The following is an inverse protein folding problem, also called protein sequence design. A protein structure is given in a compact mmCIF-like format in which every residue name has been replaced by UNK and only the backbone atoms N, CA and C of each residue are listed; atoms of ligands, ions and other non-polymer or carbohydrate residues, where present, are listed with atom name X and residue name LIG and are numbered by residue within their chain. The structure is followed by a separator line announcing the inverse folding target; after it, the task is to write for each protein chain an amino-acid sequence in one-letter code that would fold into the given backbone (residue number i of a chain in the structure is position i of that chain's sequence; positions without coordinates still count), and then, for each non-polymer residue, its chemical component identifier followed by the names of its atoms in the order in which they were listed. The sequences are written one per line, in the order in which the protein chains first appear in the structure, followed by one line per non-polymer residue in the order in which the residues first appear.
data_IF_191654783385
#
_entry.id   IF_191654783385
#
_cell.length_a   1.000
_cell.length_b   1.000
_cell.length_c   1.000
_cell.angle_alpha   90.00
_cell.angle_beta   90.00
_cell.angle_gamma   90.00
#
_symmetry.space_group_name_H-M   'P 1'
#
loop_
_entity.id
_entity.type
_entity.pdbx_description
1 polymer ?
#
# COMPACT_ATOMS: atom_id res chain seq x y z
N UNK A 1 -24.08 47.53 -6.10
CA UNK A 1 -25.01 47.03 -6.79
C UNK A 1 -25.48 45.81 -6.44
N UNK A 2 -26.53 45.85 -6.94
CA UNK A 2 -27.53 44.30 -6.80
C UNK A 2 -26.49 43.04 -7.36
N UNK A 3 -26.96 41.94 -6.81
CA UNK A 3 -26.06 41.19 -7.12
C UNK A 3 -26.53 40.23 -8.63
N UNK A 4 -25.53 39.86 -9.76
CA UNK A 4 -26.40 39.46 -10.90
C UNK A 4 -26.85 38.34 -10.99
N UNK A 5 -28.51 38.68 -11.17
CA UNK A 5 -29.20 37.72 -11.16
C UNK A 5 -29.16 36.47 -11.74
N UNK A 6 -28.62 36.28 -13.24
CA UNK A 6 -28.20 35.20 -13.89
C UNK A 6 -27.12 34.15 -13.30
N UNK A 7 -26.13 34.57 -12.25
CA UNK A 7 -25.47 34.03 -11.75
C UNK A 7 -25.61 33.54 -10.02
N UNK A 8 -26.56 34.26 -9.98
CA UNK A 8 -26.76 34.25 -8.44
C UNK A 8 -28.17 33.64 -8.03
N UNK A 9 -29.17 33.76 -9.16
CA UNK A 9 -30.88 33.54 -8.55
C UNK A 9 -31.17 34.12 -7.12
N UNK A 10 -30.44 35.20 -6.64
CA UNK A 10 -30.68 35.55 -5.25
C UNK A 10 -30.07 34.62 -3.86
N UNK A 11 -29.21 33.75 -4.25
CA UNK A 11 -29.40 32.66 -3.05
C UNK A 11 -27.55 32.87 -2.59
N UNK A 12 -27.18 33.30 -3.94
CA UNK A 12 -25.48 33.61 -3.54
C UNK A 12 -24.32 32.93 -3.75
N UNK A 13 -24.70 31.92 -3.99
CA UNK A 13 -23.82 30.45 -3.85
C UNK A 13 -23.68 29.78 -6.03
N UNK A 14 -24.03 30.65 -6.81
CA UNK A 14 -24.13 29.96 -8.32
C UNK A 14 -25.12 29.09 -8.59
N UNK A 15 -25.58 29.56 -9.63
CA UNK A 15 -26.32 28.12 -10.37
C UNK A 15 -26.29 26.77 -10.39
N UNK A 16 -27.21 25.73 -10.28
CA UNK A 16 -26.69 24.37 -10.27
C UNK A 16 -26.07 24.17 -11.69
N UNK A 17 -26.78 24.39 -12.71
CA UNK A 17 -26.00 24.55 -13.85
C UNK A 17 -24.53 24.77 -14.21
N UNK A 18 -23.98 25.65 -13.58
CA UNK A 18 -22.65 26.44 -13.61
C UNK A 18 -22.15 25.46 -12.47
N UNK A 19 -22.48 24.81 -11.29
CA UNK A 19 -21.30 24.06 -10.51
C UNK A 19 -21.35 22.53 -11.22
N UNK A 20 -22.22 22.32 -12.46
CA UNK A 20 -22.25 20.88 -13.06
C UNK A 20 -21.81 21.20 -14.26
N UNK A 21 -21.07 21.98 -14.78
CA UNK A 21 -20.21 22.57 -15.77
C UNK A 21 -18.77 22.41 -15.36
N UNK A 22 -18.76 23.20 -14.52
CA UNK A 22 -17.63 23.95 -13.39
C UNK A 22 -16.74 22.04 -12.79
N UNK A 23 -17.20 20.88 -12.46
CA UNK A 23 -17.43 20.11 -12.38
C UNK A 23 -17.09 18.85 -13.49
N UNK A 24 -18.08 19.15 -14.51
CA UNK A 24 -17.66 18.25 -15.73
C UNK A 24 -16.06 19.21 -16.22
N UNK A 25 -15.71 20.24 -16.17
CA UNK A 25 -14.61 20.68 -16.77
C UNK A 25 -13.53 19.91 -16.01
N UNK A 26 -13.56 20.01 -14.63
CA UNK A 26 -12.57 18.94 -13.44
C UNK A 26 -12.40 18.08 -14.08
N UNK A 27 -13.70 17.15 -14.09
CA UNK A 27 -13.37 16.00 -14.88
C UNK A 27 -12.76 15.71 -16.23
N UNK A 28 -13.34 16.11 -16.64
CA UNK A 28 -12.41 16.65 -18.49
C UNK A 28 -10.74 16.50 -17.97
N UNK A 29 -10.48 17.76 -17.01
CA UNK A 29 -9.12 17.81 -16.90
C UNK A 29 -8.48 16.94 -16.23
N UNK A 30 -8.86 16.00 -15.45
CA UNK A 30 -8.35 15.19 -14.52
C UNK A 30 -8.48 13.37 -16.07
N UNK A 31 -9.44 13.36 -16.91
CA UNK A 31 -9.25 12.66 -17.96
C UNK A 31 -7.65 12.20 -18.49
N UNK A 32 -7.47 13.92 -18.93
CA UNK A 32 -6.47 14.35 -19.96
C UNK A 32 -5.49 14.33 -19.35
N UNK A 33 -4.84 14.60 -17.83
CA UNK A 33 -3.41 14.59 -17.31
C UNK A 33 -3.74 13.91 -16.27
N UNK A 34 -5.03 13.54 -15.35
CA UNK A 34 -4.52 11.94 -14.57
C UNK A 34 -4.38 10.75 -15.07
N UNK A 35 -4.53 9.61 -14.38
CA UNK A 35 -3.67 8.27 -14.32
C UNK A 35 -5.14 7.85 -14.00
N UNK A 36 -4.87 6.53 -15.04
CA UNK A 36 -6.33 5.39 -14.53
C UNK A 36 -5.36 4.66 -12.99
N UNK A 37 -6.31 4.77 -12.05
CA UNK A 37 -5.73 3.96 -10.61
C UNK A 37 -6.88 3.13 -10.46
N UNK A 38 -6.49 2.18 -10.03
CA UNK A 38 -7.46 1.04 -9.06
C UNK A 38 -7.89 1.60 -7.12
N UNK A 39 -9.36 1.67 -7.03
CA UNK A 39 -9.31 1.84 -5.82
C UNK A 39 -9.89 0.57 -5.21
N UNK A 40 -9.38 0.55 -4.16
CA UNK A 40 -9.76 -0.71 -3.16
C UNK A 40 -10.29 -0.78 -2.45
N UNK A 41 -11.11 -0.80 -1.82
CA UNK A 41 -11.85 -0.68 -0.69
C UNK A 41 -11.62 -1.96 0.20
N UNK A 42 -11.41 -1.34 1.49
CA UNK A 42 -10.78 -2.37 2.75
C UNK A 42 -11.97 -2.71 2.87
N UNK A 43 -11.90 -4.34 3.52
CA UNK A 43 -13.06 -4.67 4.49
C UNK A 43 -12.26 -5.29 5.37
N UNK A 44 -13.33 -5.41 6.66
CA UNK A 44 -12.39 -5.41 7.91
C UNK A 44 -13.16 -7.04 8.03
N UNK A 45 -12.14 -7.84 8.35
CA UNK A 45 -12.43 -9.21 8.90
C UNK A 45 -12.29 -9.17 10.13
N UNK A 46 -13.27 -10.20 11.65
CA UNK A 46 -12.29 -10.41 12.59
C UNK A 46 -12.97 -9.19 13.75
N UNK A 47 -13.85 -7.77 13.55
CA UNK A 47 -13.85 -7.05 14.45
C UNK A 47 -14.14 -8.06 16.17
N UNK A 48 -13.28 -7.54 16.67
CA UNK A 48 -13.25 -8.15 18.40
C UNK A 48 -13.89 -6.62 19.11
N UNK A 49 -14.84 -6.39 19.04
CA UNK A 49 -15.28 -5.14 19.89
C UNK A 49 -14.62 -4.75 21.07
N UNK A 50 -14.31 -6.13 22.08
CA UNK A 50 -14.22 -5.92 23.46
C UNK A 50 -12.72 -5.71 23.94
N UNK A 51 -12.03 -6.15 22.88
CA UNK A 51 -10.48 -6.41 23.32
C UNK A 51 -9.60 -4.99 23.04
N UNK A 52 -10.22 -4.83 21.50
CA UNK A 52 -9.97 -3.26 20.56
C UNK A 52 -8.41 -4.10 19.62
N UNK A 53 -8.90 -5.50 19.45
CA UNK A 53 -7.45 -6.05 18.36
C UNK A 53 -7.20 -5.44 17.40
N UNK A 54 -6.46 -5.54 16.49
CA UNK A 54 -6.15 -4.82 15.27
C UNK A 54 -6.90 -6.20 14.33
N UNK A 55 -7.39 -5.71 13.42
CA UNK A 55 -8.36 -6.88 12.80
C UNK A 55 -7.71 -7.31 11.72
N UNK A 56 -7.40 -8.22 10.91
CA UNK A 56 -6.61 -8.26 9.68
C UNK A 56 -7.76 -7.56 8.23
N UNK A 57 -7.02 -6.88 7.62
CA UNK A 57 -7.74 -6.32 6.34
C UNK A 57 -7.73 -7.23 5.33
N UNK A 58 -8.93 -7.10 4.14
CA UNK A 58 -8.60 -8.08 3.27
C UNK A 58 -9.29 -6.79 2.36
N UNK A 59 -8.82 -7.18 0.97
CA UNK A 59 -8.84 -6.57 -0.34
C UNK A 59 -9.61 -7.44 -1.62
N UNK A 60 -10.88 -7.19 -1.25
CA UNK A 60 -11.91 -8.42 -2.16
C UNK A 60 -12.06 -7.24 -3.80
N UNK A 61 -12.62 -6.11 -3.93
CA UNK A 61 -12.69 -5.58 -4.44
C UNK A 61 -11.72 -4.31 -5.28
N UNK A 62 -12.15 -4.17 -6.50
CA UNK A 62 -11.14 -3.25 -7.54
C UNK A 62 -12.36 -2.47 -7.86
N UNK A 63 -11.99 -1.14 -8.01
CA UNK A 63 -12.54 0.09 -9.25
C UNK A 63 -11.43 1.31 -9.85
N UNK A 64 -11.90 0.85 -11.19
CA UNK A 64 -11.08 1.92 -11.88
C UNK A 64 -11.70 3.60 -11.72
N UNK A 65 -10.38 4.30 -11.40
CA UNK A 65 -11.18 5.78 -11.25
C UNK A 65 -9.94 6.38 -11.67
N UNK A 66 -9.81 8.39 -12.39
CA UNK A 66 -9.09 8.77 -12.75
C UNK A 66 -8.75 9.43 -11.61
N UNK A 67 -7.26 9.69 -11.01
CA UNK A 67 -6.75 10.05 -10.21
C UNK A 67 -5.87 11.45 -11.00
N UNK A 68 -5.53 12.16 -10.53
CA UNK A 68 -3.97 13.39 -10.60
C UNK A 68 -3.28 12.74 -9.42
N UNK A 69 -1.79 12.63 -9.82
CA UNK A 69 -0.87 12.82 -8.37
C UNK A 69 -0.64 14.04 -8.53
N UNK A 70 -0.56 14.62 -7.35
CA UNK A 70 -0.04 15.82 -6.86
C UNK A 70 1.43 15.84 -6.82
N UNK A 71 2.70 16.04 -7.62
CA UNK A 71 3.76 16.04 -7.10
C UNK A 71 4.09 17.62 -6.31
N UNK A 72 4.64 17.07 -5.14
CA UNK A 72 5.50 18.29 -4.13
C UNK A 72 6.53 18.48 -4.79
N UNK A 73 6.54 19.23 -5.79
CA UNK A 73 7.60 19.80 -6.58
C UNK A 73 8.21 21.18 -5.66
N UNK A 74 8.55 21.06 -4.66
CA UNK A 74 8.86 22.17 -4.22
C UNK A 74 9.61 21.96 -3.01
N UNK A 75 10.91 22.48 -3.07
CA UNK A 75 12.20 22.58 -1.94
C UNK A 75 10.97 23.34 -0.37
N UNK A 76 10.56 22.93 0.24
CA UNK A 76 9.97 23.07 0.86
C UNK A 76 9.34 22.54 2.63
N UNK A 77 10.90 21.84 2.64
CA UNK A 77 11.03 21.67 4.17
C UNK A 77 10.58 20.82 4.84
N UNK A 78 11.43 19.47 5.52
CA UNK A 78 11.48 19.11 7.06
C UNK A 78 10.47 17.80 6.38
N UNK A 79 10.49 16.41 6.85
CA UNK A 79 11.30 15.88 7.53
C UNK A 79 11.77 14.50 7.31
N UNK A 80 13.39 14.21 6.55
CA UNK A 80 14.18 13.17 6.68
C UNK A 80 13.96 12.59 8.41
N UNK A 81 13.41 12.44 8.94
CA UNK A 81 12.97 11.87 10.47
C UNK A 81 14.46 10.38 10.59
N UNK A 82 15.53 11.06 10.24
CA UNK A 82 16.83 10.12 11.20
C UNK A 82 16.30 9.67 12.33
N UNK A 83 15.53 8.48 12.88
CA UNK A 83 15.00 7.46 13.82
C UNK A 83 16.09 7.15 14.27
N UNK A 84 16.77 7.09 15.51
CA UNK A 84 17.97 6.88 16.30
C UNK A 84 18.19 5.06 15.55
N UNK A 85 17.80 4.60 14.57
CA UNK A 85 17.68 2.91 14.62
C UNK A 85 17.61 3.21 12.90
N UNK A 86 17.25 4.05 12.26
CA UNK A 86 17.81 3.94 10.31
C UNK A 86 17.00 5.63 10.09
N UNK A 87 16.95 5.19 8.63
CA UNK A 87 16.73 6.12 7.91
C UNK A 87 15.29 5.44 7.00
N UNK A 88 14.04 6.03 7.41
CA UNK A 88 13.10 5.72 7.00
C UNK A 88 11.95 6.93 5.73
N UNK A 89 12.64 6.80 4.29
CA UNK A 89 11.96 7.38 3.45
C UNK A 89 10.68 7.18 3.56
N UNK A 90 9.87 8.00 4.20
CA UNK A 90 8.58 7.85 3.23
C UNK A 90 7.66 8.68 2.33
N UNK A 91 7.52 8.15 1.58
CA UNK A 91 6.62 8.65 0.30
C UNK A 91 5.69 9.38 0.35
N UNK A 92 5.05 10.08 0.63
CA UNK A 92 4.45 10.93 1.10
C UNK A 92 3.51 11.48 0.08
N UNK A 93 2.66 11.66 -0.54
CA UNK A 93 2.08 12.33 -1.96
C UNK A 93 0.22 12.49 -1.80
N UNK A 94 0.20 13.31 -2.41
CA UNK A 94 -1.69 13.50 -2.21
C UNK A 94 -1.98 13.38 -3.71
N UNK A 95 -3.39 12.27 -3.97
CA UNK A 95 -4.28 12.10 -5.31
C UNK A 95 -5.28 13.13 -4.77
N UNK A 96 -5.51 13.88 -6.33
CA UNK A 96 -6.38 14.29 -6.40
C UNK A 96 -7.29 13.41 -7.40
N UNK A 97 -9.15 12.96 -6.60
CA UNK A 97 -10.15 12.37 -7.64
C UNK A 97 -10.90 13.62 -7.80
N UNK A 98 -12.18 13.01 -8.54
CA UNK A 98 -13.42 14.20 -8.43
C UNK A 98 -14.29 13.39 -7.80
N UNK A 99 -15.13 14.00 -6.58
CA UNK A 99 -16.33 13.65 -5.96
C UNK A 99 -17.73 13.11 -6.99
N UNK A 100 -17.55 13.33 -7.92
CA UNK A 100 -18.99 12.79 -9.02
C UNK A 100 -18.55 11.90 -9.72
N UNK A 101 -17.04 11.69 -10.04
CA UNK A 101 -16.63 10.33 -10.61
C UNK A 101 -16.94 8.98 -9.57
N UNK A 102 -16.11 9.65 -8.46
CA UNK A 102 -15.99 8.85 -7.17
C UNK A 102 -17.42 8.28 -7.09
N UNK A 103 -18.22 8.88 -7.15
CA UNK A 103 -19.91 8.90 -5.90
C UNK A 103 -20.52 7.75 -7.41
N UNK A 104 -20.54 8.14 -8.84
CA UNK A 104 -20.78 7.19 -9.65
C UNK A 104 -20.15 5.80 -10.06
N UNK A 105 -18.36 5.81 -9.69
CA UNK A 105 -18.32 4.67 -9.49
C UNK A 105 -17.97 4.00 -8.25
N UNK A 106 -17.96 4.42 -7.52
CA UNK A 106 -17.42 3.59 -6.10
C UNK A 106 -18.31 3.62 -5.40
N UNK A 107 -19.24 5.52 -4.90
CA UNK A 107 -20.16 5.97 -3.65
C UNK A 107 -21.54 5.22 -3.92
N UNK A 108 -22.01 4.34 -4.88
CA UNK A 108 -23.25 3.81 -5.25
C UNK A 108 -23.09 1.68 -4.74
N UNK A 109 -22.05 1.80 -3.92
CA UNK A 109 -21.75 0.25 -4.11
C UNK A 109 -21.69 0.36 -2.31
N UNK A 110 -22.18 -0.84 -2.42
CA UNK A 110 -22.22 -1.06 -0.26
C UNK A 110 -20.92 -1.76 0.52
N UNK A 111 -20.13 -2.18 -0.74
CA UNK A 111 -18.98 -2.32 -0.07
C UNK A 111 -18.03 -1.62 0.79
N UNK A 112 -18.30 -0.18 0.97
CA UNK A 112 -17.53 0.99 2.01
C UNK A 112 -18.14 0.32 3.39
N UNK A 113 -16.53 0.76 4.37
CA UNK A 113 -16.89 0.98 5.34
C UNK A 113 -18.27 1.99 6.23
N UNK A 114 -17.82 2.85 5.72
CA UNK A 114 -18.65 4.50 5.80
C UNK A 114 -19.34 4.72 4.51
N UNK A 115 -19.94 5.40 4.44
CA UNK A 115 -20.66 5.95 3.06
C UNK A 115 -20.69 7.26 3.16
N UNK A 116 -20.19 7.91 1.38
CA UNK A 116 -20.48 9.38 1.12
C UNK A 116 -18.93 9.87 1.25
N UNK A 117 -17.71 9.06 1.35
CA UNK A 117 -17.01 9.20 0.60
C UNK A 117 -15.68 8.39 1.04
N UNK A 118 -14.42 8.37 -0.21
CA UNK A 118 -13.66 7.63 0.29
C UNK A 118 -12.97 7.22 2.15
N UNK A 119 -12.84 6.07 2.18
CA UNK A 119 -12.40 5.96 3.31
C UNK A 119 -11.03 5.94 3.83
N UNK A 120 -10.15 6.18 5.03
CA UNK A 120 -9.61 6.01 5.69
C UNK A 120 -8.55 4.48 5.78
N UNK A 121 -7.23 4.37 4.74
CA UNK A 121 -6.88 2.53 5.36
C UNK A 121 -7.45 2.18 4.21
N UNK A 122 -8.13 2.73 2.86
CA UNK A 122 -7.99 2.39 1.67
C UNK A 122 -6.77 2.09 0.63
N UNK A 123 -7.10 1.05 0.04
CA UNK A 123 -5.76 1.36 -1.09
C UNK A 123 -6.27 2.15 -2.40
N UNK A 124 -4.96 2.53 -3.39
CA UNK A 124 -5.08 2.67 -4.30
C UNK A 124 -3.88 2.25 -4.75
N UNK A 125 -4.19 1.68 -5.72
CA UNK A 125 -3.24 1.02 -7.09
C UNK A 125 -2.76 1.96 -8.23
N UNK A 126 -2.02 2.14 -8.49
CA UNK A 126 -1.39 3.06 -9.88
C UNK A 126 -0.70 1.82 -10.55
N UNK A 127 -1.11 1.12 -11.45
CA UNK A 127 -0.49 0.88 -12.71
C UNK A 127 0.81 1.16 -13.17
N UNK A 128 0.94 2.50 -13.87
CA UNK A 128 2.15 2.74 -14.14
C UNK A 128 3.62 2.63 -13.41
N UNK A 129 3.22 2.72 -11.83
CA UNK A 129 3.98 2.22 -11.20
C UNK A 129 4.54 1.05 -10.42
N UNK A 130 3.16 0.47 -10.59
CA UNK A 130 3.47 -0.90 -9.77
C UNK A 130 3.43 -0.77 -8.03
N UNK A 131 2.86 0.61 -7.96
CA UNK A 131 3.37 0.89 -6.33
C UNK A 131 1.44 0.61 -5.39
N UNK A 132 1.26 0.45 -4.14
CA UNK A 132 0.39 0.76 -3.50
C UNK A 132 0.89 1.90 -2.61
N UNK A 133 -0.45 2.56 -2.54
CA UNK A 133 -0.80 3.72 -1.61
C UNK A 133 -1.94 3.27 -0.37
N UNK A 134 -1.61 3.82 0.52
CA UNK A 134 -2.95 3.87 1.75
C UNK A 134 -3.59 4.88 2.06
N UNK A 135 -5.05 5.15 2.29
CA UNK A 135 -5.17 6.69 2.11
C UNK A 135 -4.87 6.80 3.74
N UNK A 136 -4.09 8.08 4.14
CA UNK A 136 -3.97 8.18 5.68
C UNK A 136 -5.17 9.14 6.04
N UNK A 137 -5.56 10.36 5.44
CA UNK A 137 -6.51 11.25 5.04
C UNK A 137 -7.31 11.81 4.20
N UNK A 138 -8.36 12.14 3.87
CA UNK A 138 -9.40 12.62 2.98
C UNK A 138 -9.77 14.27 3.11
N UNK A 139 -9.27 15.09 2.88
CA UNK A 139 -9.14 16.24 2.70
C UNK A 139 -10.76 16.98 1.62
N UNK A 140 -11.81 17.18 2.43
CA UNK A 140 -13.18 17.30 1.72
C UNK A 140 -13.79 18.54 2.01
N UNK A 141 -12.55 19.58 2.93
CA UNK A 141 -13.33 20.72 3.71
C UNK A 141 -11.96 22.06 3.67
N UNK A 142 -11.81 23.06 2.22
CA UNK A 142 -11.20 24.57 2.72
C UNK A 142 -12.34 25.39 2.47
N UNK A 143 -11.63 26.05 3.35
CA UNK A 143 -12.83 27.67 3.38
C UNK A 143 -12.96 28.32 1.64
N UNK A 144 -11.93 28.01 1.03
CA UNK A 144 -12.32 29.20 0.02
C UNK A 144 -12.28 28.58 -1.39
N UNK A 145 -13.29 28.60 -2.22
CA UNK A 145 -13.59 27.82 -3.56
C UNK A 145 -14.57 28.95 -3.88
N UNK A 146 -14.38 28.94 -5.53
CA UNK A 146 -14.58 29.35 -6.54
C UNK A 146 -16.20 28.41 -6.55
N UNK A 147 -17.00 29.51 -5.93
CA UNK A 147 -18.49 28.90 -5.45
C UNK A 147 -19.15 28.06 -5.09
N UNK A 148 -18.26 28.30 -3.50
CA UNK A 148 -18.60 27.61 -2.47
C UNK A 148 -18.58 25.70 -2.46
N UNK A 149 -18.37 25.66 -3.34
CA UNK A 149 -18.21 23.68 -3.60
C UNK A 149 -16.99 23.16 -3.76
N UNK A 150 -16.16 22.22 -3.38
CA UNK A 150 -14.96 21.57 -3.38
C UNK A 150 -16.07 20.41 -4.57
N UNK A 151 -15.52 20.34 -6.04
CA UNK A 151 -15.82 19.44 -6.70
C UNK A 151 -14.49 18.02 -6.51
N UNK A 152 -13.63 17.77 -5.49
CA UNK A 152 -12.61 16.94 -5.63
C UNK A 152 -12.43 16.41 -4.18
N UNK A 153 -11.95 15.57 -4.43
CA UNK A 153 -11.80 14.80 -2.63
C UNK A 153 -9.93 15.19 -2.62
N UNK A 154 -8.99 15.41 -2.07
CA UNK A 154 -7.71 15.45 -1.78
C UNK A 154 -7.39 14.10 -1.13
N UNK A 155 -7.01 13.50 -1.30
CA UNK A 155 -6.24 12.12 -0.72
C UNK A 155 -4.75 12.22 -0.24
N UNK A 156 -4.65 12.40 1.37
CA UNK A 156 -3.02 12.18 1.70
C UNK A 156 -2.86 10.62 1.67
N UNK A 157 -1.92 10.38 1.05
CA UNK A 157 -1.43 8.65 1.00
C UNK A 157 0.14 8.56 0.95
N UNK A 158 0.25 7.28 1.59
CA UNK A 158 1.30 6.78 2.26
C UNK A 158 1.97 5.83 1.15
N UNK A 159 2.84 5.35 0.65
CA UNK A 159 3.22 3.75 0.32
C UNK A 159 3.20 2.94 1.10
N UNK A 160 2.07 1.91 0.47
CA UNK A 160 2.15 0.63 1.01
C UNK A 160 2.50 -0.13 1.05
N UNK A 161 2.47 -1.07 2.66
CA UNK A 161 3.93 -2.24 2.33
C UNK A 161 2.88 -3.69 1.95
N UNK A 162 2.97 -4.49 1.92
CA UNK A 162 2.43 -5.71 2.22
C UNK A 162 2.85 -6.43 3.59
N UNK A 163 1.66 -6.93 4.32
CA UNK A 163 1.97 -7.71 5.42
C UNK A 163 1.15 -8.71 5.76
N UNK A 164 1.20 -9.12 4.72
CA UNK A 164 0.18 -10.51 4.81
C UNK A 164 -1.39 -9.87 4.91
N UNK A 165 -1.56 -9.38 3.98
CA UNK A 165 -3.31 -8.65 3.93
C UNK A 165 -3.65 -10.09 2.41
N UNK A 166 -4.91 -10.37 2.30
CA UNK A 166 -5.58 -11.21 1.15
C UNK A 166 -5.86 -9.92 0.64
N UNK A 167 -5.08 -10.28 -0.98
CA UNK A 167 -5.82 -9.75 -1.96
C UNK A 167 -6.15 -10.35 -3.21
N UNK A 168 -7.34 -10.17 -3.63
CA UNK A 168 -7.99 -11.44 -4.58
C UNK A 168 -9.08 -10.23 -5.28
N UNK A 169 -8.72 -8.79 -6.13
CA UNK A 169 -9.08 -8.18 -6.91
C UNK A 169 -9.65 -8.75 -8.21
N UNK A 170 -8.90 -9.85 -8.73
CA UNK A 170 -9.26 -10.64 -9.71
C UNK A 170 -8.11 -9.52 -11.15
N UNK A 171 -7.59 -8.85 -10.40
CA UNK A 171 -6.72 -8.58 -11.27
C UNK A 171 -5.49 -9.09 -11.06
N UNK A 172 -4.43 -9.40 -11.99
CA UNK A 172 -3.30 -10.45 -11.99
C UNK A 172 -2.25 -9.33 -11.47
N UNK A 173 -2.04 -8.35 -11.97
CA UNK A 173 -0.71 -7.36 -11.51
C UNK A 173 -1.12 -7.06 -9.96
N UNK A 174 -2.27 -6.88 -9.23
CA UNK A 174 -2.79 -6.93 -7.80
C UNK A 174 -1.95 -7.79 -7.22
N UNK A 175 -2.98 -8.73 -7.46
CA UNK A 175 -3.14 -9.97 -6.80
C UNK A 175 -1.64 -10.81 -6.83
N UNK A 176 -0.91 -10.82 -8.19
CA UNK A 176 0.25 -11.22 -8.61
C UNK A 176 1.29 -10.88 -7.16
N UNK A 177 1.36 -9.39 -6.21
CA UNK A 177 2.01 -9.08 -5.09
C UNK A 177 1.66 -9.38 -3.77
N UNK A 178 0.66 -10.56 -3.60
CA UNK A 178 0.26 -11.83 -2.66
C UNK A 178 1.12 -12.84 -3.03
N UNK A 179 1.13 -13.53 -4.24
CA UNK A 179 1.89 -14.73 -4.62
C UNK A 179 3.17 -14.08 -4.63
N UNK A 180 3.97 -13.34 -4.52
CA UNK A 180 5.12 -13.06 -4.58
C UNK A 180 5.83 -12.81 -3.47
N UNK A 181 4.87 -12.41 -2.29
CA UNK A 181 5.20 -11.55 -1.12
C UNK A 181 4.72 -12.74 0.08
N UNK A 182 3.97 -13.46 -0.65
CA UNK A 182 3.27 -14.40 1.03
C UNK A 182 4.24 -15.35 1.27
N UNK A 183 4.02 -15.72 2.53
CA UNK A 183 4.73 -16.32 3.13
C UNK A 183 3.72 -17.64 3.43
N UNK A 184 2.78 -17.57 3.22
CA UNK A 184 1.53 -18.93 3.33
C UNK A 184 2.28 -20.10 2.63
N UNK A 185 2.76 -21.09 2.75
CA UNK A 185 3.31 -22.43 2.61
C UNK A 185 1.86 -23.04 2.00
N UNK A 186 1.20 -22.85 2.36
CA UNK A 186 -0.23 -23.70 2.13
C UNK A 186 -0.78 -23.30 0.70
N UNK A 187 -0.31 -22.20 0.11
CA UNK A 187 -0.39 -21.71 -1.12
C UNK A 187 0.20 -23.06 -1.85
N UNK A 188 1.42 -23.36 -1.64
CA UNK A 188 2.47 -24.32 -2.78
C UNK A 188 1.65 -25.79 -2.49
N UNK A 189 1.19 -26.14 -2.10
CA UNK A 189 1.00 -27.94 -1.33
C UNK A 189 0.36 -28.38 -2.82
N UNK A 190 0.81 -29.91 -3.44
CA UNK A 190 0.26 -30.30 -3.72
C UNK A 190 -1.40 -31.11 -3.77
N UNK A 191 -1.88 -30.23 -4.55
CA UNK A 191 -3.22 -30.54 -4.89
C UNK A 191 -3.54 -31.39 -5.55
N UNK A 192 -5.01 -32.74 -5.09
CA UNK A 192 -5.08 -33.50 -6.11
C UNK A 192 -6.21 -32.72 -7.25
N UNK A 193 -6.34 -33.59 -8.35
CA UNK A 193 -6.58 -33.07 -9.61
C UNK A 193 -7.91 -33.03 -10.07
N UNK A 194 -8.89 -33.54 -8.58
CA UNK A 194 -10.40 -32.68 -8.47
C UNK A 194 -10.17 -31.88 -7.97
N UNK A 195 -9.14 -31.20 -7.21
CA UNK A 195 -9.19 -29.80 -6.52
C UNK A 195 -9.73 -29.65 -5.14
N UNK A 196 -10.45 -30.96 -4.88
CA UNK A 196 -10.84 -30.80 -3.42
C UNK A 196 -10.16 -31.57 -2.62
N UNK A 197 -8.80 -31.83 -2.21
CA UNK A 197 -7.73 -31.89 -1.41
C UNK A 197 -6.12 -31.49 -1.52
N UNK A 198 -5.81 -31.89 -0.55
CA UNK A 198 -3.96 -31.84 -0.83
C UNK A 198 -3.41 -33.36 -0.36
N UNK A 199 -2.13 -33.41 -0.88
CA UNK A 199 -1.66 -34.73 -0.54
C UNK A 199 -1.12 -34.49 0.92
N UNK A 200 -1.36 -34.87 2.14
CA UNK A 200 -1.21 -35.07 3.43
C UNK A 200 -0.41 -36.10 3.52
N UNK A 201 0.98 -35.20 4.65
CA UNK A 201 2.14 -36.73 5.14
C UNK A 201 1.64 -37.55 6.19
N UNK A 202 1.64 -38.51 6.33
CA UNK A 202 1.28 -39.91 7.32
C UNK A 202 2.03 -39.51 8.93
N UNK A 203 3.11 -38.04 8.91
CA UNK A 203 3.77 -38.24 9.90
C UNK A 203 2.66 -36.93 10.58
N UNK A 204 2.26 -36.91 11.51
CA UNK A 204 1.45 -35.83 12.40
C UNK A 204 2.69 -35.54 13.22
N UNK A 205 2.72 -34.02 13.30
CA UNK A 205 3.64 -32.96 14.38
C UNK A 205 3.09 -33.51 15.48
N UNK A 206 4.00 -33.39 16.45
CA UNK A 206 3.30 -33.00 17.88
C UNK A 206 1.84 -32.24 19.01
N UNK A 207 2.07 -31.52 18.02
CA UNK A 207 0.66 -30.73 18.79
C UNK A 207 -0.55 -30.92 17.86
N UNK A 208 -0.44 -32.25 16.75
CA UNK A 208 -1.87 -33.20 16.04
C UNK A 208 -1.98 -32.20 14.77
N UNK A 209 -1.53 -31.60 14.29
CA UNK A 209 -1.51 -30.88 13.07
C UNK A 209 -1.31 -31.81 11.60
N UNK A 210 -1.66 -31.87 10.13
CA UNK A 210 -1.38 -32.23 9.36
C UNK A 210 -0.41 -31.91 8.88
N UNK A 211 0.45 -32.25 8.18
CA UNK A 211 1.48 -32.06 7.49
C UNK A 211 1.54 -32.38 5.80
N UNK A 212 1.49 -30.86 5.18
CA UNK A 212 1.22 -30.99 3.71
C UNK A 212 2.56 -31.24 2.68
N UNK A 213 2.57 -32.36 1.40
CA UNK A 213 3.45 -32.06 0.59
C UNK A 213 3.57 -30.89 -0.14
N UNK A 214 4.56 -30.23 -0.05
CA UNK A 214 5.01 -28.87 -0.36
C UNK A 214 5.86 -28.41 -1.61
N UNK A 215 5.41 -28.32 -3.14
CA UNK A 215 5.90 -27.83 -4.18
C UNK A 215 7.70 -27.19 -3.70
N UNK A 216 8.11 -27.71 -4.50
CA UNK A 216 9.74 -27.10 -4.53
C UNK A 216 10.00 -25.67 -5.24
N UNK A 217 8.52 -24.83 -5.22
CA UNK A 217 8.77 -23.55 -6.17
C UNK A 217 8.34 -22.76 -5.10
N UNK A 218 8.51 -23.53 -3.44
CA UNK A 218 8.29 -22.70 -2.37
C UNK A 218 9.79 -22.33 -2.01
N UNK A 219 9.71 -20.85 -2.28
CA UNK A 219 11.30 -20.20 -1.95
C UNK A 219 10.90 -19.24 -0.97
N UNK A 220 11.37 -18.91 0.28
CA UNK A 220 11.03 -17.81 1.29
C UNK A 220 11.95 -17.04 1.03
N UNK A 221 12.43 -16.64 -0.01
CA UNK A 221 13.44 -15.82 -0.13
C UNK A 221 13.34 -14.44 -0.68
N UNK A 222 11.78 -14.10 -1.40
CA UNK A 222 12.00 -12.63 -1.83
C UNK A 222 11.22 -11.33 -0.92
N UNK A 223 12.97 -11.18 -0.37
CA UNK A 223 12.71 -10.21 0.80
C UNK A 223 12.67 -8.61 -0.45
N UNK A 224 11.63 -7.61 0.17
CA UNK A 224 12.12 -7.24 -0.87
C UNK A 224 13.45 -6.06 -0.75
N UNK A 225 13.92 -5.57 -2.29
CA UNK A 225 15.37 -5.35 -2.68
C UNK A 225 15.69 -4.09 -1.27
N UNK A 226 14.94 -3.28 -1.17
CA UNK A 226 15.03 -2.14 0.18
C UNK A 226 14.71 -2.52 1.21
N UNK A 227 14.24 -3.14 1.60
CA UNK A 227 14.18 -4.34 2.79
C UNK A 227 16.12 -4.96 3.53
N UNK A 228 16.63 -4.61 2.23
CA UNK A 228 18.36 -5.01 2.40
C UNK A 228 19.29 -3.92 2.87
N UNK A 229 19.71 -4.12 3.84
CA UNK A 229 20.68 -3.28 4.42
C UNK A 229 21.57 -3.02 3.23
N UNK A 230 21.79 -4.18 2.19
CA UNK A 230 23.49 -3.77 1.28
C UNK A 230 23.75 -2.64 1.43
N UNK A 231 22.97 -1.49 1.05
CA UNK A 231 23.63 -0.07 0.57
C UNK A 231 24.53 0.43 2.30
N UNK A 232 24.42 0.24 3.14
CA UNK A 232 24.73 0.11 4.24
C UNK A 232 25.96 -0.97 4.70
N UNK A 233 25.91 -2.07 4.74
CA UNK A 233 26.48 -3.16 4.47
C UNK A 233 27.62 -2.83 3.74
N UNK A 234 27.34 -2.26 2.47
CA UNK A 234 28.58 -2.42 1.32
C UNK A 234 29.03 -0.71 1.71
N UNK A 235 28.35 0.23 2.94
CA UNK A 235 29.18 1.48 3.30
C UNK A 235 30.26 1.26 4.29
N UNK A 236 29.26 0.31 5.24
CA UNK A 236 30.17 0.05 6.54
C UNK A 236 31.46 -1.44 5.82
N UNK A 237 31.48 -2.16 4.84
CA UNK A 237 32.20 -3.05 5.23
C UNK A 237 32.28 -4.43 5.14
N UNK A 238 30.44 -4.57 5.43
CA UNK A 238 30.35 -5.90 5.70
C UNK A 238 29.76 -6.24 4.64
N UNK A 239 30.51 -6.77 3.46
CA UNK A 239 29.56 -7.04 2.04
C UNK A 239 30.16 -9.25 2.33
N UNK A 240 29.28 -10.01 1.78
CA UNK A 240 29.72 -10.91 1.57
C UNK A 240 30.24 -11.38 0.50
N UNK A 241 31.21 -10.54 -0.21
CA UNK A 241 31.07 -10.58 -1.97
C UNK A 241 33.12 -11.22 -1.76
N UNK A 242 33.36 -11.00 -0.34
CA UNK A 242 34.78 -11.24 -0.47
C UNK A 242 34.99 -11.71 1.50
N UNK A 243 35.06 -12.68 1.17
CA UNK A 243 36.00 -13.86 2.49
C UNK A 243 37.23 -13.04 3.40
N UNK A 244 37.53 -11.83 2.63
CA UNK A 244 38.97 -11.22 3.42
C UNK A 244 38.55 -10.39 4.05
N UNK A 245 37.65 -9.75 4.49
CA UNK A 245 36.63 -8.44 4.81
C UNK A 245 35.58 -9.14 6.25
N UNK A 246 35.44 -10.26 5.99
CA UNK A 246 34.23 -11.31 6.96
C UNK A 246 34.55 -11.87 7.66
N UNK A 247 34.30 -11.53 8.56
CA UNK A 247 34.28 -12.45 10.04
C UNK A 247 35.41 -13.49 10.19
N UNK A 248 35.53 -12.86 11.82
CA UNK A 248 37.04 -13.72 12.45
C UNK A 248 36.72 -15.00 12.04
N UNK A 249 37.75 -16.05 11.49
CA UNK A 249 37.95 -17.04 11.34
C UNK A 249 38.01 -17.80 12.53
N UNK A 250 37.83 -18.35 13.25
CA UNK A 250 37.76 -19.23 14.71
C UNK A 250 38.75 -20.47 14.09
N UNK A 251 38.29 -21.31 13.00
CA UNK A 251 39.25 -22.27 12.23
C UNK A 251 41.21 -22.64 12.43
N UNK A 252 41.41 -20.77 12.37
CA UNK A 252 42.63 -20.87 12.37
C UNK A 252 43.64 -20.79 13.37
N UNK A 253 42.97 -20.25 14.22
CA UNK A 253 43.37 -19.42 15.67
C UNK A 253 42.58 -19.15 16.87
N UNK A 254 42.60 -19.46 17.89
CA UNK A 254 41.28 -19.30 19.37
C UNK A 254 42.84 -18.04 19.93
N UNK A 255 41.67 -16.97 19.84
CA UNK A 255 42.23 -15.84 20.32
C UNK A 255 42.37 -15.44 22.03
N UNK A 256 42.04 -16.28 22.35
CA UNK A 256 41.37 -16.71 23.69
C UNK A 256 42.06 -17.61 24.39
N UNK A 257 42.72 -18.65 24.39
CA UNK A 257 43.42 -19.74 24.82
C UNK A 257 44.38 -20.31 24.44
N UNK A 258 45.57 -20.07 23.32
CA UNK A 258 46.67 -20.36 23.14
C UNK A 258 47.53 -18.93 23.35
N UNK A 259 48.85 -19.53 24.40
CA UNK A 259 50.00 -19.19 25.09
C UNK A 259 50.61 -18.62 23.25
N UNK A 260 50.89 -17.42 23.46
CA UNK A 260 51.77 -16.92 22.58
C UNK A 260 53.17 -17.61 23.04
N UNK A 261 53.52 -18.42 22.00
CA UNK A 261 54.78 -18.77 22.32
C UNK A 261 56.03 -17.93 21.19
N UNK A 262 56.33 -16.65 21.88
CA UNK A 262 57.12 -15.43 21.29
C UNK A 262 58.51 -15.95 21.85
N UNK A 263 59.17 -16.28 20.84
CA UNK A 263 60.48 -16.05 20.80
C UNK A 263 60.45 -14.52 20.30
N UNK A 264 61.36 -13.75 21.92
CA UNK A 264 61.74 -12.71 21.63
C UNK A 264 62.77 -12.75 20.80
#
# INVERSE_FOLDING_TARGET
MAVNHYFQSGNGIGNENEKKLHEDLIIEGLKIYGHNCYYLPRTLVNRDLILGEDTLSKFDDSYLIEMYMETTEGFAGEQEIINKFGLEIREDTTFMMSKRSWDLQVGNIHNLIRDGRPNEGDLIFMPLMNSFFEIQFVEDQEPFFQLGNLPVYKLKVTRWEYSSERLNTGISAIDGTEDQYSIDQLQHQVTLEDGTGSLILEDENVDGESNYLILESFEVQKQQIESQNIDLDQEAGFDTLSASDDIIDFTERNPFGELDDGEY
#
